data_IF_715513010864
#
_entry.id   IF_715513010864
#
_cell.length_a   1.000
_cell.length_b   1.000
_cell.length_c   1.000
_cell.angle_alpha   90.00
_cell.angle_beta   90.00
_cell.angle_gamma   90.00
#
_symmetry.space_group_name_H-M   'P 1'
#
loop_
_entity.id
_entity.type
_entity.pdbx_description
1 polymer ?
#
# COMPACT_ATOMS: atom_id res chain seq x y z
N UNK A 1 14.40 9.23 -2.54
CA UNK A 1 12.70 8.87 -2.21
C UNK A 1 12.31 9.27 -2.41
N UNK A 2 10.77 8.81 -2.49
CA UNK A 2 9.46 9.35 -2.28
C UNK A 2 8.52 8.61 -1.98
N UNK A 3 7.23 8.37 -0.97
CA UNK A 3 6.13 8.13 -0.66
C UNK A 3 5.01 8.51 -1.40
N UNK A 4 3.81 8.11 -2.19
CA UNK A 4 2.62 8.55 -2.59
C UNK A 4 2.06 7.34 -2.19
N UNK A 5 0.86 8.17 -1.40
CA UNK A 5 -0.40 7.73 -0.51
C UNK A 5 -1.55 7.81 -1.98
N UNK A 6 -1.80 6.82 -2.23
CA UNK A 6 -3.13 6.60 -2.94
C UNK A 6 -4.86 5.71 -2.22
N UNK A 7 -5.67 5.65 -2.96
CA UNK A 7 -6.90 5.39 -2.62
C UNK A 7 -7.55 4.61 -4.04
N UNK A 8 -7.56 3.15 -3.79
CA UNK A 8 -7.82 2.52 -4.71
C UNK A 8 -9.03 1.88 -5.07
N UNK A 9 -10.35 2.50 -5.26
CA UNK A 9 -11.39 2.04 -5.35
C UNK A 9 -11.69 0.67 -5.95
N UNK A 10 -12.40 -0.01 -4.72
CA UNK A 10 -12.99 -1.78 -4.58
C UNK A 10 -11.53 -2.16 -4.32
N UNK A 11 -10.31 -1.44 -3.79
CA UNK A 11 -9.73 -2.32 -3.01
C UNK A 11 -9.95 -2.89 -1.44
N UNK A 12 -9.20 -4.02 -0.65
CA UNK A 12 -9.36 -4.77 0.25
C UNK A 12 -8.90 -3.23 0.76
N UNK A 13 -9.70 -3.61 2.28
CA UNK A 13 -10.17 -2.26 3.36
C UNK A 13 -9.27 -3.12 4.89
N UNK A 14 -8.40 -2.66 5.43
CA UNK A 14 -8.00 -3.16 6.59
C UNK A 14 -8.94 -4.15 7.40
N UNK A 15 -10.19 -3.63 7.69
CA UNK A 15 -11.14 -4.18 8.36
C UNK A 15 -12.08 -5.10 8.19
N UNK A 16 -11.74 -5.81 6.48
CA UNK A 16 -12.60 -6.95 5.99
C UNK A 16 -11.50 -7.46 5.24
N UNK A 17 -11.93 -8.67 4.74
CA UNK A 17 -11.35 -9.80 4.12
C UNK A 17 -11.92 -9.76 2.53
N UNK A 18 -11.22 -9.54 1.53
CA UNK A 18 -11.22 -9.44 -0.10
C UNK A 18 -11.17 -10.91 -0.28
N UNK A 19 -12.54 -11.14 0.04
CA UNK A 19 -12.59 -12.82 -1.07
C UNK A 19 -13.02 -12.92 -2.41
N UNK A 20 -13.94 -12.13 -2.78
CA UNK A 20 -14.12 -11.95 -4.42
C UNK A 20 -13.26 -11.65 -5.23
N UNK A 21 -13.20 -12.33 -6.41
CA UNK A 21 -11.75 -12.10 -7.40
C UNK A 21 -12.56 -10.87 -8.13
N UNK A 22 -11.82 -9.35 -8.56
CA UNK A 22 -12.64 -8.44 -9.36
C UNK A 22 -11.30 -8.11 -10.60
N UNK A 23 -11.96 -8.88 -11.50
CA UNK A 23 -10.49 -8.59 -12.60
C UNK A 23 -10.96 -6.90 -13.25
N UNK A 24 -12.11 -6.35 -12.92
CA UNK A 24 -11.90 -5.30 -13.44
C UNK A 24 -11.19 -4.56 -12.46
N UNK A 25 -11.63 -4.29 -11.31
CA UNK A 25 -11.01 -3.39 -9.71
C UNK A 25 -9.39 -3.79 -10.25
N UNK A 26 -8.98 -5.05 -10.15
CA UNK A 26 -7.24 -5.17 -10.37
C UNK A 26 -7.02 -4.82 -11.68
N UNK A 27 -7.59 -4.60 -12.49
CA UNK A 27 -6.78 -4.36 -13.67
C UNK A 27 -7.05 -2.13 -14.01
N UNK A 28 -8.05 -1.60 -13.39
CA UNK A 28 -8.03 -0.61 -12.69
C UNK A 28 -7.09 -0.08 -11.47
N UNK A 29 -6.37 -0.94 -10.67
CA UNK A 29 -5.67 -0.70 -9.83
C UNK A 29 -3.89 -0.79 -10.82
N UNK A 30 -3.78 -1.74 -11.31
CA UNK A 30 -2.51 -1.20 -12.31
C UNK A 30 -2.48 0.10 -13.11
N UNK A 31 -3.45 0.02 -13.92
CA UNK A 31 -3.96 1.48 -14.55
C UNK A 31 -3.29 2.60 -13.68
N UNK A 32 -3.91 2.60 -12.54
CA UNK A 32 -3.24 3.65 -11.17
C UNK A 32 -2.19 3.85 -11.81
N UNK A 33 -1.82 2.36 -10.84
CA UNK A 33 -0.19 2.13 -10.59
C UNK A 33 1.02 2.92 -11.43
N UNK A 34 0.56 2.16 -12.71
CA UNK A 34 0.98 2.85 -13.97
C UNK A 34 0.87 4.42 -14.08
N UNK A 35 0.02 4.91 -14.49
CA UNK A 35 -0.01 6.35 -14.34
C UNK A 35 0.51 6.91 -13.10
N UNK A 36 0.32 6.28 -12.32
CA UNK A 36 1.48 7.06 -11.03
C UNK A 36 2.82 7.65 -11.66
N UNK A 37 3.19 6.22 -12.06
CA UNK A 37 4.84 5.81 -11.97
C UNK A 37 4.95 7.17 -13.13
N UNK A 38 4.42 6.56 -14.39
CA UNK A 38 4.44 7.81 -15.64
C UNK A 38 4.62 9.22 -14.83
N UNK A 39 3.46 9.56 -14.27
CA UNK A 39 3.17 10.86 -13.90
C UNK A 39 5.03 11.50 -12.94
N UNK A 40 5.33 10.52 -12.36
CA UNK A 40 6.54 10.92 -11.62
C UNK A 40 7.46 10.65 -12.29
N UNK A 41 7.79 9.74 -13.03
CA UNK A 41 9.04 9.65 -13.64
C UNK A 41 8.93 10.49 -14.95
N UNK A 42 8.38 11.07 -15.13
CA UNK A 42 7.86 12.06 -16.79
C UNK A 42 8.68 13.77 -15.72
N UNK A 43 8.56 13.73 -14.57
CA UNK A 43 8.81 14.94 -13.65
C UNK A 43 10.56 15.07 -13.82
N UNK A 44 10.80 16.86 -14.33
CA UNK A 44 12.03 16.84 -14.28
C UNK A 44 12.82 16.84 -12.63
N UNK A 45 11.97 17.13 -11.64
CA UNK A 45 12.43 17.33 -10.33
C UNK A 45 12.77 16.00 -9.69
N UNK A 46 12.06 15.18 -10.45
CA UNK A 46 12.40 13.64 -9.93
C UNK A 46 13.67 12.44 -10.73
N UNK A 47 14.45 13.69 -11.46
CA UNK A 47 15.32 12.93 -12.77
C UNK A 47 16.47 12.28 -11.49
N UNK A 48 16.45 12.29 -10.59
CA UNK A 48 17.31 11.83 -9.08
C UNK A 48 16.74 11.05 -8.44
N UNK A 49 15.76 10.89 -8.42
CA UNK A 49 14.57 9.78 -7.56
C UNK A 49 14.76 8.10 -7.97
N UNK A 50 15.39 7.44 -7.34
CA UNK A 50 15.69 6.27 -7.25
C UNK A 50 14.63 5.37 -6.74
N UNK A 51 14.21 5.61 -6.06
CA UNK A 51 12.54 4.83 -5.00
C UNK A 51 11.56 5.41 -5.16
N UNK A 52 10.50 4.69 -5.34
CA UNK A 52 9.24 5.77 -5.10
C UNK A 52 8.46 4.39 -4.76
N UNK A 53 7.65 4.58 -3.35
CA UNK A 53 6.66 3.77 -3.02
C UNK A 53 5.39 4.16 -2.87
N UNK A 54 4.27 3.29 -3.07
CA UNK A 54 3.61 3.64 -3.52
C UNK A 54 2.54 2.81 -2.22
N UNK A 55 1.45 3.66 -1.80
CA UNK A 55 0.98 2.78 -0.55
C UNK A 55 -0.54 3.25 -0.58
N UNK A 56 -1.35 2.39 0.09
CA UNK A 56 -2.51 2.80 0.54
C UNK A 56 -2.54 4.11 1.47
N UNK A 57 -4.37 5.06 1.22
CA UNK A 57 -3.90 6.15 1.97
C UNK A 57 -4.64 5.87 3.73
N UNK A 58 -4.16 4.50 4.28
CA UNK A 58 -3.86 4.47 5.63
C UNK A 58 -3.02 4.87 6.33
N UNK A 59 -1.85 4.94 5.78
CA UNK A 59 -0.70 5.88 6.01
C UNK A 59 -0.64 7.05 6.36
N UNK A 60 -0.32 7.66 7.64
CA UNK A 60 -0.68 8.94 7.77
C UNK A 60 0.47 9.58 8.07
N UNK A 61 1.20 10.54 6.65
CA UNK A 61 2.63 10.44 6.32
C UNK A 61 3.31 11.61 7.28
N UNK A 62 2.24 11.85 7.86
CA UNK A 62 2.65 13.35 8.63
C UNK A 62 2.62 13.11 10.62
N UNK A 63 2.54 11.47 10.81
CA UNK A 63 2.63 10.84 11.95
C UNK A 63 4.16 10.87 12.05
N UNK A 64 4.66 10.50 13.42
CA UNK A 64 6.05 9.90 13.69
C UNK A 64 6.69 8.89 13.22
N UNK A 65 5.14 7.73 13.44
CA UNK A 65 5.59 6.25 13.01
C UNK A 65 5.22 6.16 12.14
N UNK A 66 4.88 7.06 10.64
CA UNK A 66 4.28 6.34 9.20
C UNK A 66 5.86 5.39 8.75
N UNK A 67 6.83 5.89 8.97
CA UNK A 67 7.92 4.42 8.60
C UNK A 67 7.65 3.00 9.06
N UNK A 68 7.54 2.81 10.32
CA UNK A 68 6.74 1.45 10.84
C UNK A 68 5.89 0.95 10.03
N UNK A 69 4.96 1.42 10.04
CA UNK A 69 3.52 1.12 9.22
C UNK A 69 3.85 1.13 7.51
N UNK A 70 4.46 2.02 7.31
CA UNK A 70 4.82 1.91 5.46
C UNK A 70 6.17 0.20 5.15
N UNK A 71 6.65 0.57 6.33
CA UNK A 71 7.65 -0.91 6.31
C UNK A 71 6.72 -1.81 6.22
N UNK A 72 5.76 -2.00 7.27
CA UNK A 72 4.93 -3.53 7.26
C UNK A 72 4.19 -3.68 6.12
N UNK A 73 3.69 -2.55 5.58
CA UNK A 73 2.84 -2.74 3.97
C UNK A 73 3.94 -3.11 3.07
N UNK A 74 5.19 -2.61 2.86
CA UNK A 74 5.82 -2.91 1.62
C UNK A 74 6.18 -4.60 1.91
N UNK A 75 6.36 -5.22 3.20
CA UNK A 75 6.47 -6.58 2.98
C UNK A 75 5.16 -7.40 3.12
N UNK A 76 4.50 -7.09 3.82
CA UNK A 76 3.21 -7.89 3.78
C UNK A 76 1.98 -7.77 2.66
N UNK A 77 1.84 -6.66 1.82
CA UNK A 77 1.05 -6.27 0.51
C UNK A 77 1.71 -6.54 -1.03
N UNK A 78 3.14 -7.11 -1.27
CA UNK A 78 3.60 -7.08 -2.43
C UNK A 78 3.92 -8.52 -3.21
N UNK A 79 3.92 -8.68 -3.90
CA UNK A 79 4.81 -9.98 -4.98
C UNK A 79 5.97 -9.52 -5.76
N UNK A 80 7.01 -9.68 -5.91
CA UNK A 80 8.41 -8.79 -6.81
C UNK A 80 8.28 -9.10 -8.08
N UNK A 81 7.34 -10.47 -8.63
CA UNK A 81 7.10 -10.43 -10.05
C UNK A 81 5.56 -9.55 -10.34
N UNK A 82 4.85 -9.01 -9.64
CA UNK A 82 3.57 -8.00 -10.17
C UNK A 82 3.95 -6.64 -9.68
N UNK A 83 4.68 -6.34 -8.22
CA UNK A 83 4.52 -4.86 -7.60
C UNK A 83 5.97 -4.30 -7.84
N UNK A 84 7.29 -4.82 -8.50
CA UNK A 84 7.88 -3.91 -8.63
C UNK A 84 7.97 -3.61 -9.91
N UNK A 85 8.16 -2.20 -10.17
CA UNK A 85 7.71 -1.49 -11.98
C UNK A 85 9.28 -0.61 -11.89
N UNK A 86 10.45 -0.82 -12.70
CA UNK A 86 11.24 -0.36 -13.19
C UNK A 86 11.26 1.02 -14.21
N UNK A 87 11.79 1.49 -14.43
CA UNK A 87 11.80 2.66 -15.47
C UNK A 87 12.62 1.98 -16.54
N UNK A 88 12.33 2.51 -17.35
CA UNK A 88 13.19 2.34 -19.08
C UNK A 88 14.58 2.07 -18.74
N UNK A 89 15.31 2.55 -17.77
CA UNK A 89 16.71 2.64 -17.61
C UNK A 89 17.03 1.20 -17.30
N UNK A 90 15.96 0.93 -16.08
CA UNK A 90 16.05 -0.11 -15.04
C UNK A 90 16.54 0.36 -13.75
N UNK A 91 17.30 1.73 -13.92
CA UNK A 91 17.65 2.71 -12.87
C UNK A 91 17.14 3.25 -11.35
N UNK A 92 15.72 3.36 -11.79
CA UNK A 92 15.01 3.67 -11.20
C UNK A 92 13.58 2.68 -10.56
N UNK A 93 13.19 2.49 -9.94
CA UNK A 93 12.29 1.48 -8.91
C UNK A 93 11.37 2.34 -8.41
N UNK A 94 9.71 1.74 -8.55
CA UNK A 94 8.70 2.17 -8.48
C UNK A 94 7.77 0.52 -7.04
N UNK A 95 7.91 0.82 -6.19
CA UNK A 95 7.05 -0.19 -5.64
C UNK A 95 6.06 -0.34 -4.80
N UNK A 96 4.85 -0.91 -5.32
CA UNK A 96 3.25 -0.83 -5.03
C UNK A 96 3.75 -1.94 -3.71
N UNK A 97 3.03 -1.04 -3.23
CA UNK A 97 2.70 -1.77 -1.51
C UNK A 97 1.02 -1.09 -1.14
N UNK A 98 0.01 -1.18 -2.36
CA UNK A 98 -1.21 -0.89 -1.94
C UNK A 98 -1.50 -2.49 -2.15
N UNK A 99 -3.06 -2.46 -1.27
CA UNK A 99 -3.44 -3.76 -1.03
C UNK A 99 -3.76 -4.33 -2.10
N UNK A 100 -3.50 -5.55 -2.47
CA UNK A 100 -3.63 -5.87 -4.30
C UNK A 100 -5.17 -6.81 -3.96
N UNK A 101 -5.76 -6.42 -4.99
CA UNK A 101 -7.28 -6.49 -5.40
C UNK A 101 -7.21 -8.45 -6.09
N UNK A 102 -8.03 -8.89 -5.79
CA UNK A 102 -7.96 -10.22 -6.11
C UNK A 102 -8.06 -10.81 -7.35
N UNK A 103 -7.51 -11.47 -8.23
CA UNK A 103 -7.90 -11.68 -9.70
C UNK A 103 -7.18 -12.92 -10.48
N UNK A 104 -7.70 -13.61 -10.93
CA UNK A 104 -7.46 -14.81 -11.86
C UNK A 104 -6.74 -14.14 -13.13
N UNK A 105 -6.76 -12.86 -13.98
CA UNK A 105 -6.26 -12.69 -15.09
C UNK A 105 -5.03 -11.23 -14.64
N UNK A 106 -4.33 -10.86 -15.60
CA UNK A 106 -3.14 -10.20 -15.43
C UNK A 106 -1.67 -10.80 -15.61
N UNK A 107 -0.80 -10.54 -15.02
CA UNK A 107 0.60 -11.20 -14.99
C UNK A 107 0.99 -12.07 -14.49
N UNK A 108 -0.09 -11.97 -13.02
CA UNK A 108 0.08 -12.98 -12.01
C UNK A 108 -0.67 -12.60 -11.54
N UNK A 109 -1.64 -14.48 -10.89
CA UNK A 109 -2.94 -14.35 -10.32
C UNK A 109 -2.45 -13.93 -9.06
N UNK A 110 -3.98 -13.09 -8.60
CA UNK A 110 -3.80 -12.74 -6.74
C UNK A 110 -4.95 -12.78 -6.03
N UNK A 111 -4.12 -13.69 -5.19
CA UNK A 111 -5.26 -14.47 -4.10
C UNK A 111 -5.85 -13.44 -3.13
N UNK A 112 -7.03 -14.10 -2.08
CA UNK A 112 -7.30 -13.64 -1.39
C UNK A 112 -6.79 -12.58 -0.65
N UNK A 113 -7.03 -11.50 -0.15
CA UNK A 113 -6.74 -10.75 0.73
C UNK A 113 -7.51 -11.01 2.24
N UNK A 114 -6.89 -11.46 3.43
CA UNK A 114 -7.42 -11.37 4.64
C UNK A 114 -7.28 -9.76 5.04
N UNK A 115 -8.53 -9.46 5.97
CA UNK A 115 -8.31 -8.29 6.46
C UNK A 115 -7.50 -8.29 8.09
N UNK A 116 -7.27 -6.88 8.27
CA UNK A 116 -5.92 -6.79 9.07
C UNK A 116 -6.62 -7.00 10.68
N UNK A 117 -5.95 -8.14 11.79
CA UNK A 117 -6.06 -8.18 12.99
C UNK A 117 -6.03 -6.79 13.64
N UNK A 118 -7.04 -5.86 14.02
CA UNK A 118 -7.56 -4.48 14.18
C UNK A 118 -7.90 -4.81 15.96
N UNK A 119 -7.39 -4.07 16.76
CA UNK A 119 -7.38 -3.49 18.10
C UNK A 119 -9.23 -3.37 18.57
N UNK A 120 -10.27 -3.52 19.27
CA UNK A 120 -11.45 -3.18 19.06
C UNK A 120 -11.07 -1.17 19.56
N UNK A 121 -11.85 -0.40 19.27
CA UNK A 121 -11.11 0.96 19.47
C UNK A 121 -11.64 1.42 21.00
N UNK A 122 -12.74 0.49 21.45
CA UNK A 122 -13.55 0.60 22.94
C UNK A 122 -12.70 0.01 23.80
N UNK A 123 -11.78 -1.23 23.63
CA UNK A 123 -10.87 -1.75 24.49
C UNK A 123 -9.59 -1.16 24.29
N UNK A 124 -9.21 -0.65 23.27
CA UNK A 124 -7.78 0.24 23.01
C UNK A 124 -7.61 1.57 24.23
N UNK A 125 -8.66 2.04 23.96
CA UNK A 125 -9.10 2.81 24.79
C UNK A 125 -9.34 2.84 26.08
N UNK A 126 -9.68 2.28 26.35
CA UNK A 126 -9.78 1.51 27.98
C UNK A 126 -8.30 0.61 28.48
N UNK A 127 -7.65 0.55 27.66
CA UNK A 127 -6.09 0.22 28.02
C UNK A 127 -4.98 1.27 28.20
N UNK A 128 -5.42 2.17 27.56
CA UNK A 128 -4.71 3.59 26.98
C UNK A 128 -4.79 4.23 28.04
N UNK A 129 -6.18 4.60 29.00
CA UNK A 129 -6.41 5.02 30.82
C UNK A 129 -5.93 4.43 31.55
N UNK A 130 -6.23 2.90 31.88
CA UNK A 130 -5.70 2.21 32.83
C UNK A 130 -3.86 2.55 32.44
N UNK A 131 -3.61 2.17 31.40
CA UNK A 131 -1.83 3.21 31.76
C UNK A 131 -1.40 3.76 32.17
N UNK A 132 -1.85 5.14 31.89
CA UNK A 132 -2.23 6.13 32.65
C UNK A 132 -2.33 6.49 33.77
N UNK A 133 -3.29 5.94 34.75
CA UNK A 133 -3.38 5.58 35.75
C UNK A 133 -2.62 5.17 36.35
N UNK A 134 -1.78 3.71 36.13
CA UNK A 134 -0.68 2.74 36.20
C UNK A 134 0.76 4.15 35.93
N UNK A 135 0.86 5.15 36.07
CA UNK A 135 1.96 6.05 35.22
C UNK A 135 2.62 5.38 34.41
N UNK A 136 2.22 4.41 33.23
CA UNK A 136 2.52 4.59 32.18
C UNK A 136 2.08 5.37 30.81
#
# INVERSE_FOLDING_TARGET
>A
MLVVTTNIEGGPKPESSMENVSEEGAARQREIIGGICDAIWSLEAAQNLRWLFITDDDVYLASEEWRRRLLWQLFCRFDVGRDLHFDDSGGRLAWDATAPIPSSKGPLPVRRWPGVTLHDPEVAKRVDAWLAEGGY
#
